data_IF_145018106739
#
_entry.id   IF_145018106739
#
_cell.length_a   1.000
_cell.length_b   1.000
_cell.length_c   1.000
_cell.angle_alpha   90.00
_cell.angle_beta   90.00
_cell.angle_gamma   90.00
#
_symmetry.space_group_name_H-M   'P 1'
#
loop_
_entity.id
_entity.type
_entity.pdbx_description
1 polymer ?
#
# COMPACT_ATOMS: atom_id res chain seq x y z
N UNK A 1 -23.90 -6.09 -39.33
CA UNK A 1 -24.76 -5.24 -38.37
C UNK A 1 -24.34 -5.70 -37.20
N UNK A 2 -23.72 -4.95 -36.64
CA UNK A 2 -23.81 -3.60 -35.56
C UNK A 2 -24.66 -3.51 -34.99
N UNK A 3 -24.27 -3.94 -33.48
CA UNK A 3 -24.86 -2.60 -32.05
C UNK A 3 -24.28 -3.15 -31.03
N UNK A 4 -23.02 -2.71 -30.09
CA UNK A 4 -22.80 -1.61 -29.75
C UNK A 4 -23.74 -1.95 -28.38
N UNK A 5 -24.08 -1.34 -26.82
CA UNK A 5 -22.52 -0.65 -26.37
C UNK A 5 -22.61 -1.01 -25.33
N UNK A 6 -21.34 -0.55 -24.52
CA UNK A 6 -21.14 -0.37 -23.05
C UNK A 6 -21.92 0.45 -21.89
N UNK A 7 -22.34 -0.11 -20.94
CA UNK A 7 -22.09 0.72 -19.44
C UNK A 7 -21.43 0.71 -18.38
N UNK A 8 -20.76 1.66 -18.65
CA UNK A 8 -19.67 2.45 -17.61
C UNK A 8 -20.45 3.17 -16.73
N UNK A 9 -20.08 2.75 -15.33
CA UNK A 9 -19.53 3.82 -14.63
C UNK A 9 -20.61 4.97 -13.78
N UNK A 10 -21.63 4.12 -12.40
CA UNK A 10 -21.94 5.28 -11.74
C UNK A 10 -21.07 4.30 -10.27
N UNK A 11 -20.11 4.90 -9.11
CA UNK A 11 -20.71 6.20 -7.99
C UNK A 11 -19.10 6.46 -7.84
N UNK A 12 -18.92 8.35 -7.29
CA UNK A 12 -17.87 8.55 -7.31
C UNK A 12 -17.76 9.12 -6.13
N UNK A 13 -16.74 8.79 -5.28
CA UNK A 13 -15.77 9.56 -4.42
C UNK A 13 -16.73 11.02 -3.38
N UNK A 14 -16.94 10.42 -2.39
CA UNK A 14 -16.75 11.46 -0.94
C UNK A 14 -15.81 12.23 -0.57
N UNK A 15 -15.30 13.24 -0.85
CA UNK A 15 -14.10 14.31 -0.75
C UNK A 15 -14.57 14.72 0.47
N UNK A 16 -13.35 15.39 1.03
CA UNK A 16 -12.39 16.05 1.98
C UNK A 16 -13.38 17.09 2.48
N UNK A 17 -13.89 17.69 3.47
CA UNK A 17 -14.60 18.95 4.07
C UNK A 17 -13.35 19.67 3.84
N UNK A 18 -13.12 20.83 3.48
CA UNK A 18 -11.90 21.77 3.62
C UNK A 18 -12.42 22.84 4.69
N UNK A 19 -11.02 23.09 5.04
CA UNK A 19 -10.65 24.15 5.65
C UNK A 19 -10.83 25.76 5.65
N UNK A 20 -11.37 26.54 6.83
CA UNK A 20 -11.40 28.20 6.49
C UNK A 20 -10.39 28.73 7.21
N UNK A 21 -10.21 29.47 6.07
CA UNK A 21 -9.33 30.73 6.14
C UNK A 21 -9.93 31.58 5.22
N UNK A 22 -10.29 32.77 5.20
CA UNK A 22 -10.58 34.35 5.71
C UNK A 22 -9.78 35.13 4.35
N UNK A 23 -10.77 35.46 4.14
CA UNK A 23 -11.12 36.93 2.38
C UNK A 23 -10.03 38.27 3.09
N UNK A 24 -9.03 38.36 2.22
CA UNK A 24 -8.60 39.92 1.59
C UNK A 24 -8.15 40.46 0.08
N UNK A 25 -9.07 41.65 -0.01
CA UNK A 25 -8.61 42.23 -0.95
C UNK A 25 -8.18 42.89 -1.51
N UNK A 26 -6.92 42.63 -2.84
CA UNK A 26 -6.65 44.30 -3.64
C UNK A 26 -6.50 43.81 -5.29
N UNK A 27 -7.15 44.89 -5.42
CA UNK A 27 -6.61 45.83 -7.07
C UNK A 27 -6.80 45.47 -8.03
N UNK A 28 -7.17 46.31 -9.21
CA UNK A 28 -6.77 45.97 -10.48
C UNK A 28 -5.84 46.78 -11.15
N UNK A 29 -4.76 46.05 -11.93
CA UNK A 29 -4.22 46.96 -12.96
C UNK A 29 -4.16 46.36 -14.63
N UNK A 30 -4.44 46.81 -15.50
CA UNK A 30 -4.61 46.58 -17.10
C UNK A 30 -3.27 46.67 -17.82
N UNK A 31 -2.41 46.10 -18.00
CA UNK A 31 -1.32 46.12 -19.05
C UNK A 31 -1.05 45.89 -20.09
N UNK A 32 -1.49 46.51 -21.47
CA UNK A 32 -1.70 46.13 -22.55
C UNK A 32 -0.38 46.28 -22.98
N UNK A 33 0.67 45.23 -23.98
CA UNK A 33 1.77 45.84 -25.27
C UNK A 33 3.18 44.40 -24.93
N UNK A 34 2.69 44.19 -26.44
CA UNK A 34 4.12 43.90 -26.78
C UNK A 34 4.49 42.17 -27.14
N UNK A 35 4.35 41.66 -28.58
CA UNK A 35 4.89 40.67 -28.59
C UNK A 35 6.28 41.21 -29.03
N UNK A 36 7.06 39.78 -29.15
CA UNK A 36 8.34 39.56 -30.02
C UNK A 36 8.55 37.77 -30.15
N UNK A 37 9.05 37.34 -30.75
CA UNK A 37 9.33 36.81 -31.91
C UNK A 37 9.44 35.87 -32.44
N UNK A 38 9.37 35.50 -33.59
CA UNK A 38 9.77 33.98 -33.59
C UNK A 38 11.59 33.85 -34.29
N UNK A 39 12.23 33.40 -33.40
CA UNK A 39 13.60 32.93 -33.95
C UNK A 39 13.37 31.83 -33.75
N UNK A 40 13.75 30.91 -34.99
CA UNK A 40 14.66 29.80 -34.83
C UNK A 40 15.88 29.50 -34.56
N UNK A 41 16.49 28.48 -33.90
CA UNK A 41 17.45 27.93 -33.84
C UNK A 41 17.81 27.06 -33.57
N UNK A 42 18.15 26.09 -34.41
CA UNK A 42 18.18 24.31 -34.24
C UNK A 42 19.97 24.38 -34.11
N UNK A 43 19.85 22.34 -33.49
CA UNK A 43 21.23 22.09 -33.65
C UNK A 43 21.62 21.95 -32.18
N UNK A 44 22.14 21.09 -31.62
CA UNK A 44 22.67 20.14 -32.22
C UNK A 44 23.12 18.76 -30.71
N UNK A 45 23.06 17.99 -30.69
CA UNK A 45 23.14 16.23 -30.40
C UNK A 45 24.82 16.79 -29.15
N UNK A 46 24.25 16.15 -27.40
CA UNK A 46 24.70 15.34 -26.41
C UNK A 46 24.39 14.46 -25.86
N UNK A 47 24.66 12.92 -26.06
CA UNK A 47 24.47 12.06 -25.58
C UNK A 47 25.10 11.48 -24.62
N UNK A 48 24.51 11.99 -23.17
CA UNK A 48 25.17 11.24 -22.44
C UNK A 48 24.19 10.19 -22.32
N UNK A 49 24.01 8.93 -22.30
CA UNK A 49 24.00 7.82 -21.92
C UNK A 49 23.94 7.71 -20.12
N UNK A 50 23.36 8.18 -19.11
CA UNK A 50 23.54 8.38 -17.74
C UNK A 50 22.88 6.85 -17.72
N UNK A 51 24.00 5.94 -17.26
CA UNK A 51 23.52 4.67 -16.50
C UNK A 51 22.38 4.21 -16.38
N UNK A 52 21.31 3.27 -16.63
CA UNK A 52 20.08 2.98 -15.95
C UNK A 52 20.85 2.33 -14.74
N UNK A 53 20.37 3.23 -13.48
CA UNK A 53 20.58 2.62 -12.25
C UNK A 53 19.48 1.38 -11.95
N UNK A 54 20.24 0.13 -12.32
CA UNK A 54 18.88 -0.72 -11.70
C UNK A 54 18.26 -0.95 -10.80
N UNK A 55 17.02 -0.43 -10.51
CA UNK A 55 16.02 -1.16 -9.24
C UNK A 55 17.19 -1.85 -8.45
N UNK A 56 17.26 -1.72 -7.31
CA UNK A 56 17.72 -2.84 -6.37
C UNK A 56 16.34 -3.15 -5.60
N UNK A 57 15.65 -4.15 -6.57
CA UNK A 57 15.11 -5.03 -6.22
C UNK A 57 15.45 -6.22 -5.30
N UNK A 58 16.14 -6.55 -3.96
CA UNK A 58 16.32 -6.94 -3.85
C UNK A 58 15.62 -7.50 -2.33
N UNK A 59 14.06 -7.51 -2.75
CA UNK A 59 12.90 -8.03 -1.41
C UNK A 59 13.56 -9.67 -1.11
N UNK A 60 14.42 -9.56 -0.19
CA UNK A 60 15.01 -11.27 0.54
C UNK A 60 13.28 -11.77 1.11
N UNK A 61 12.99 -12.49 0.48
CA UNK A 61 11.86 -13.02 0.90
C UNK A 61 12.05 -14.52 2.47
N UNK A 62 11.47 -13.89 2.75
CA UNK A 62 11.46 -15.13 4.59
C UNK A 62 10.24 -15.20 5.05
N UNK A 63 10.08 -16.66 4.95
CA UNK A 63 8.47 -16.96 5.46
C UNK A 63 8.79 -17.36 6.91
N UNK A 64 8.29 -17.22 7.99
CA UNK A 64 8.38 -17.05 9.35
C UNK A 64 7.35 -18.17 10.34
N UNK A 65 7.79 -19.29 10.86
CA UNK A 65 6.75 -20.12 11.02
C UNK A 65 6.30 -19.76 12.84
N UNK A 66 5.47 -19.79 12.83
CA UNK A 66 4.79 -19.13 14.11
C UNK A 66 5.28 -19.83 15.29
N UNK A 67 5.71 -19.72 16.18
CA UNK A 67 5.74 -20.72 17.82
C UNK A 67 4.24 -21.43 18.20
N UNK A 68 4.25 -22.68 18.65
CA UNK A 68 3.28 -22.99 19.16
C UNK A 68 1.93 -22.74 20.03
N UNK A 69 0.75 -22.39 19.62
CA UNK A 69 -0.43 -21.66 20.20
C UNK A 69 -0.24 -20.07 19.33
N UNK A 70 -1.73 -19.78 18.39
CA UNK A 70 -1.65 -19.35 17.32
C UNK A 70 -1.33 -17.76 17.26
N UNK A 71 0.08 -17.69 17.37
CA UNK A 71 1.16 -16.69 16.16
C UNK A 71 0.84 -16.79 15.19
N UNK A 72 -0.01 -15.28 14.76
CA UNK A 72 0.08 -15.54 12.96
C UNK A 72 1.22 -15.83 12.34
N UNK A 73 1.37 -16.76 11.30
CA UNK A 73 1.84 -16.92 10.49
C UNK A 73 2.14 -15.56 9.90
N UNK A 74 3.45 -15.26 9.32
CA UNK A 74 3.68 -14.18 8.67
C UNK A 74 4.84 -14.01 7.88
N UNK A 75 5.09 -13.25 6.51
CA UNK A 75 6.04 -12.68 5.57
C UNK A 75 6.66 -11.65 6.47
N UNK A 76 8.18 -11.54 6.21
CA UNK A 76 8.96 -9.98 6.05
C UNK A 76 9.59 -9.73 5.00
N UNK A 77 9.78 -8.71 4.77
CA UNK A 77 10.76 -7.88 3.74
C UNK A 77 11.17 -6.68 4.11
N UNK A 78 12.21 -6.97 3.53
CA UNK A 78 13.23 -5.18 3.41
C UNK A 78 13.16 -4.65 2.34
N UNK A 79 12.09 -3.28 2.20
CA UNK A 79 12.17 -2.74 1.45
C UNK A 79 13.02 -1.59 1.31
N UNK A 80 13.65 -0.63 0.42
CA UNK A 80 14.16 0.24 0.06
C UNK A 80 15.86 0.23 -0.05
N UNK A 81 16.48 -1.16 0.01
CA UNK A 81 17.41 -1.56 -0.19
C UNK A 81 18.06 -1.85 1.56
N UNK A 82 17.15 -1.67 2.32
CA UNK A 82 17.01 -1.79 3.54
C UNK A 82 17.82 -3.33 4.23
N UNK A 83 19.29 -3.28 5.06
CA UNK A 83 19.39 -4.42 5.46
C UNK A 83 18.59 -5.17 7.26
N UNK A 84 18.82 -6.41 7.08
CA UNK A 84 18.21 -6.93 8.19
C UNK A 84 18.41 -6.49 9.28
N UNK A 85 19.49 -6.00 10.10
CA UNK A 85 20.00 -5.66 11.00
C UNK A 85 20.10 -4.29 11.58
N UNK A 86 19.20 -3.28 10.42
CA UNK A 86 18.94 -1.89 10.62
C UNK A 86 17.33 -1.65 11.80
N UNK A 87 17.82 -0.95 12.19
CA UNK A 87 16.60 -0.21 12.60
C UNK A 87 15.62 0.65 11.45
N UNK A 88 14.48 -0.20 11.55
CA UNK A 88 13.20 -0.22 10.54
C UNK A 88 12.43 0.71 10.95
N UNK A 89 11.99 1.75 10.18
CA UNK A 89 10.06 1.74 10.91
C UNK A 89 9.15 0.44 10.23
N UNK A 90 8.50 -0.24 10.66
CA UNK A 90 7.54 -1.15 10.63
C UNK A 90 6.46 -0.66 10.15
N UNK A 91 6.08 -1.30 8.66
CA UNK A 91 4.72 -1.94 7.74
C UNK A 91 4.26 -2.95 8.30
N UNK A 92 2.91 -2.90 8.72
CA UNK A 92 2.36 -3.81 9.17
C UNK A 92 0.84 -4.21 7.68
N UNK A 93 0.90 -4.83 6.59
CA UNK A 93 -0.18 -4.97 5.67
C UNK A 93 -0.77 -6.22 5.76
N UNK A 94 -2.26 -5.81 6.01
CA UNK A 94 -3.91 -6.70 6.65
C UNK A 94 -4.19 -7.02 5.13
N UNK A 95 -4.03 -7.84 4.85
CA UNK A 95 -4.84 -8.39 3.44
C UNK A 95 -6.42 -8.84 3.43
N UNK A 96 -6.77 -8.49 2.35
CA UNK A 96 -8.18 -8.83 2.63
C UNK A 96 -8.73 -10.48 2.34
N UNK A 97 -10.33 -10.67 2.01
CA UNK A 97 -10.48 -11.85 2.21
C UNK A 97 -10.53 -12.97 0.93
N UNK A 98 -9.90 -13.77 1.51
CA UNK A 98 -9.51 -14.58 0.14
C UNK A 98 -7.91 -14.90 -0.56
N UNK A 99 -7.31 -13.67 0.14
CA UNK A 99 -6.37 -13.21 -1.08
C UNK A 99 -5.22 -13.97 0.24
N UNK A 100 -3.94 -13.96 -0.41
CA UNK A 100 -2.45 -14.55 0.81
C UNK A 100 -2.00 -13.53 1.28
N UNK A 101 -0.92 -13.70 1.86
CA UNK A 101 0.01 -12.73 2.28
C UNK A 101 1.30 -12.41 1.24
N UNK A 102 1.51 -13.60 0.21
CA UNK A 102 2.50 -13.21 -0.81
C UNK A 102 1.79 -12.79 -2.39
N UNK A 103 0.56 -12.72 -2.55
CA UNK A 103 -0.62 -12.58 -3.35
C UNK A 103 -0.35 -11.12 -3.23
N UNK A 104 -1.10 -10.60 -1.72
CA UNK A 104 -0.81 -8.84 -1.16
C UNK A 104 0.45 -8.16 -1.30
N UNK A 105 1.43 -8.79 -0.81
CA UNK A 105 2.89 -8.46 -0.73
C UNK A 105 3.61 -7.16 -1.90
N UNK A 106 2.91 -8.30 -3.55
CA UNK A 106 3.41 -7.77 -4.94
C UNK A 106 3.11 -6.12 -4.98
N UNK A 107 2.38 -6.11 -4.81
CA UNK A 107 2.06 -4.56 -4.86
C UNK A 107 2.59 -3.37 -4.08
N UNK A 108 3.26 -3.99 -3.17
CA UNK A 108 3.97 -2.99 -1.69
C UNK A 108 5.12 -3.28 -1.81
N UNK A 109 5.83 -4.45 -2.51
CA UNK A 109 7.25 -4.73 -2.74
C UNK A 109 7.82 -3.74 -3.83
N UNK A 110 7.23 -2.92 -4.44
CA UNK A 110 7.83 -1.98 -5.61
C UNK A 110 7.59 -0.27 -5.15
N UNK A 111 7.55 -0.24 -3.67
CA UNK A 111 7.32 0.92 -2.50
C UNK A 111 9.15 1.24 -2.34
N UNK A 112 9.27 2.66 -2.87
CA UNK A 112 10.75 2.78 -2.62
C UNK A 112 10.79 4.33 -1.17
N UNK A 113 10.62 2.73 -0.31
CA UNK A 113 10.58 3.35 1.12
C UNK A 113 11.65 2.43 1.83
N UNK A 114 12.23 2.91 2.94
CA UNK A 114 13.35 1.90 3.87
C UNK A 114 13.00 1.59 4.81
N UNK A 115 12.05 1.06 4.57
CA UNK A 115 11.29 -0.09 6.08
C UNK A 115 11.10 -1.44 5.74
N UNK A 116 10.66 -1.85 7.64
CA UNK A 116 10.48 -3.59 7.05
C UNK A 116 8.98 -3.49 6.68
N UNK A 117 8.56 -4.31 6.13
CA UNK A 117 7.20 -5.07 5.67
C UNK A 117 7.05 -6.35 6.39
N UNK A 118 5.65 -6.06 7.41
CA UNK A 118 5.42 -8.00 7.52
C UNK A 118 3.74 -7.83 6.81
N UNK A 119 3.61 -8.69 6.40
CA UNK A 119 2.45 -9.23 6.17
C UNK A 119 1.76 -10.69 6.61
N UNK A 120 0.65 -10.59 7.49
CA UNK A 120 0.59 -11.41 8.06
C UNK A 120 -0.87 -12.44 7.51
N UNK A 121 -0.70 -13.92 7.46
CA UNK A 121 -1.68 -14.75 7.32
C UNK A 121 -2.69 -14.84 8.19
N UNK A 122 -3.88 -14.50 7.71
CA UNK A 122 -5.34 -14.36 8.10
C UNK A 122 -5.32 -15.99 8.57
N UNK A 123 -5.94 -16.64 9.82
CA UNK A 123 -5.88 -17.78 10.70
C UNK A 123 -6.69 -18.99 9.62
N UNK A 124 -7.73 -18.48 9.33
CA UNK A 124 -8.67 -19.34 8.64
C UNK A 124 -8.82 -19.41 6.95
N UNK A 125 -8.60 -20.81 6.65
CA UNK A 125 -8.52 -20.75 5.34
C UNK A 125 -9.90 -20.60 4.32
N UNK A 126 -9.65 -20.26 3.16
CA UNK A 126 -10.85 -18.90 2.46
C UNK A 126 -10.70 -19.52 1.05
N UNK A 127 -11.20 -20.43 0.22
CA UNK A 127 -11.10 -20.44 -1.37
C UNK A 127 -9.81 -20.95 -1.62
N UNK A 128 -8.72 -20.25 -2.38
CA UNK A 128 -7.00 -19.90 -2.17
C UNK A 128 -6.39 -19.45 -1.63
N UNK A 129 -6.95 -18.15 -0.56
CA UNK A 129 -6.52 -17.66 0.72
C UNK A 129 -6.64 -18.00 2.02
N UNK A 130 -7.31 -16.48 2.94
CA UNK A 130 -7.73 -16.74 4.10
C UNK A 130 -8.44 -15.80 4.20
N UNK A 131 -9.05 -16.41 5.34
CA UNK A 131 -10.10 -15.15 5.97
C UNK A 131 -9.51 -14.99 7.86
N UNK A 132 -9.82 -13.74 8.00
CA UNK A 132 -9.71 -13.08 9.29
C UNK A 132 -10.28 -13.60 10.32
N UNK A 133 -11.53 -14.11 9.71
CA UNK A 133 -12.16 -15.08 11.17
C UNK A 133 -12.93 -15.82 10.01
N UNK A 134 -13.74 -16.86 10.60
CA UNK A 134 -15.02 -17.98 9.81
C UNK A 134 -15.64 -17.29 9.17
N UNK A 135 -15.30 -17.18 7.96
CA UNK A 135 -16.47 -16.62 6.70
C UNK A 135 -17.75 -17.44 6.30
N UNK A 136 -18.45 -17.52 6.69
CA UNK A 136 -19.76 -18.62 5.82
C UNK A 136 -21.34 -17.33 5.59
N UNK A 137 -21.31 -18.01 4.29
CA UNK A 137 -23.18 -16.73 4.16
C UNK A 137 -23.88 -17.75 4.99
N UNK A 138 -24.45 -16.75 5.21
CA UNK A 138 -26.00 -15.81 6.20
C UNK A 138 -25.21 -16.65 7.67
N UNK A 139 -23.95 -15.73 8.27
CA UNK A 139 -23.52 -15.97 9.62
C UNK A 139 -24.66 -14.75 10.40
N UNK A 140 -24.47 -15.07 11.56
CA UNK A 140 -25.67 -14.39 12.75
C UNK A 140 -24.32 -12.78 13.02
N UNK A 141 -24.79 -12.15 13.64
CA UNK A 141 -24.08 -10.62 13.87
C UNK A 141 -23.42 -10.74 14.94
N UNK A 142 -23.67 -11.61 16.11
CA UNK A 142 -22.88 -12.29 17.60
C UNK A 142 -21.37 -12.93 16.64
N UNK A 143 -22.07 -14.10 15.87
CA UNK A 143 -20.80 -14.99 15.05
C UNK A 143 -19.36 -14.01 14.29
N UNK A 144 -20.07 -12.86 13.85
CA UNK A 144 -19.46 -12.22 12.83
C UNK A 144 -18.46 -11.33 14.21
N UNK A 145 -19.55 -10.82 15.00
CA UNK A 145 -18.93 -9.53 16.27
C UNK A 145 -17.60 -10.77 16.86
N UNK A 146 -17.79 -11.85 17.16
CA UNK A 146 -17.16 -12.98 18.00
C UNK A 146 -15.63 -13.57 16.80
N UNK A 147 -16.10 -13.66 15.68
CA UNK A 147 -14.91 -13.60 14.72
C UNK A 147 -13.86 -12.01 14.97
N UNK A 148 -14.69 -11.35 14.43
CA UNK A 148 -13.24 -9.86 14.26
C UNK A 148 -13.07 -9.51 15.96
N UNK A 149 -13.65 -10.46 17.20
CA UNK A 149 -13.11 -9.84 18.18
C UNK A 149 -11.33 -10.87 18.72
N UNK A 150 -11.43 -11.98 18.28
CA UNK A 150 -10.63 -13.24 18.20
C UNK A 150 -9.82 -12.57 17.04
N UNK A 151 -10.10 -12.31 16.19
CA UNK A 151 -8.82 -11.78 15.38
C UNK A 151 -8.21 -10.62 15.79
N UNK A 152 -8.79 -9.56 16.24
CA UNK A 152 -8.35 -8.41 17.02
C UNK A 152 -6.92 -8.82 18.07
N UNK A 153 -7.14 -9.94 18.95
CA UNK A 153 -6.77 -10.42 20.15
C UNK A 153 -5.21 -10.92 19.54
N UNK A 154 -5.51 -11.88 17.93
CA UNK A 154 -4.22 -12.68 17.49
C UNK A 154 -3.08 -11.29 17.12
N UNK A 155 -4.19 -10.62 16.47
CA UNK A 155 -3.35 -9.33 15.72
C UNK A 155 -2.51 -8.61 16.93
N UNK A 156 -3.15 -8.23 17.74
CA UNK A 156 -2.54 -7.36 19.16
C UNK A 156 -1.17 -8.74 19.68
N UNK A 157 -1.61 -9.73 19.85
CA UNK A 157 -0.69 -10.96 20.00
C UNK A 157 0.67 -11.04 18.81
N UNK A 158 0.44 -10.36 17.95
CA UNK A 158 1.33 -10.21 17.19
C UNK A 158 2.45 -8.98 16.88
N UNK A 159 1.46 -7.92 17.14
CA UNK A 159 2.19 -6.43 17.46
C UNK A 159 3.11 -6.37 18.94
N UNK A 160 2.96 -7.14 19.61
CA UNK A 160 3.40 -7.19 20.76
C UNK A 160 4.98 -7.67 20.54
N UNK A 161 4.78 -9.37 20.08
CA UNK A 161 5.90 -9.97 19.10
C UNK A 161 6.76 -9.10 18.42
N UNK A 162 6.15 -8.74 17.16
CA UNK A 162 6.75 -7.77 16.44
C UNK A 162 7.49 -6.57 17.21
N UNK A 163 6.90 -5.86 18.00
CA UNK A 163 7.88 -4.84 19.20
C UNK A 163 9.13 -5.63 19.80
N UNK A 164 8.97 -6.54 20.46
CA UNK A 164 10.17 -7.40 21.38
C UNK A 164 10.91 -7.62 19.87
N UNK A 165 10.49 -8.31 18.57
CA UNK A 165 11.43 -8.47 17.58
C UNK A 165 12.30 -7.62 17.18
N UNK A 166 11.82 -6.53 16.40
CA UNK A 166 12.14 -5.25 16.36
C UNK A 166 11.98 -4.21 16.36
N UNK A 167 13.25 -3.53 17.30
CA UNK A 167 13.42 -2.22 17.31
C UNK A 167 13.03 -1.36 16.47
N UNK A 168 12.01 -0.51 16.49
CA UNK A 168 12.08 0.76 15.61
C UNK A 168 12.79 2.18 15.99
#
# INVERSE_FOLDING_TARGET
MTHGTNFLATFARAFVALTALSLGLAIVGCGRGGTPDRDSASASVGGAASAGRAPASGAHFRTQKAPPEPALRYLTFQLGGAREEEELPLLIAVHGLGDTPQNFSRWLLSLDLKLRLVVPEAPDPYGHGYSWFPYREHRTEHELATGIAASRDRLERLLEQLERRFPT
#
